data_IF_192089896775
#
_entry.id   IF_192089896775
#
_cell.length_a   1.000
_cell.length_b   1.000
_cell.length_c   1.000
_cell.angle_alpha   90.00
_cell.angle_beta   90.00
_cell.angle_gamma   90.00
#
_symmetry.space_group_name_H-M   'P 1'
#
loop_
_entity.id
_entity.type
_entity.pdbx_description
1 polymer ?
#
# COMPACT_ATOMS: atom_id res chain seq x y z
N UNK A 1 -0.17 -12.12 -4.50
CA UNK A 1 -0.52 -13.49 -4.47
C UNK A 1 -1.88 -13.07 -4.92
N UNK A 2 -2.70 -13.74 -5.22
CA UNK A 2 -4.31 -13.72 -5.19
C UNK A 2 -5.18 -14.84 -4.93
N UNK A 3 -6.45 -14.52 -4.07
CA UNK A 3 -7.02 -15.44 -3.00
C UNK A 3 -8.61 -14.92 -3.22
N UNK A 4 -9.46 -16.54 -3.72
CA UNK A 4 -10.83 -16.60 -3.36
C UNK A 4 -11.31 -16.02 -1.78
N UNK A 5 -12.07 -14.92 -1.88
CA UNK A 5 -12.49 -14.47 -0.55
C UNK A 5 -13.60 -14.95 -1.08
N UNK A 6 -14.90 -15.39 -0.12
CA UNK A 6 -16.12 -15.25 0.02
C UNK A 6 -16.96 -14.35 1.18
N UNK A 7 -17.82 -13.18 0.29
CA UNK A 7 -18.58 -12.06 1.42
C UNK A 7 -20.19 -12.36 1.18
N UNK A 8 -20.55 -12.39 1.89
CA UNK A 8 -22.32 -11.79 1.68
C UNK A 8 -22.52 -10.01 1.15
N UNK A 9 -23.23 -10.17 0.00
CA UNK A 9 -23.37 -9.46 -0.58
C UNK A 9 -24.53 -8.19 0.31
N UNK A 10 -25.18 -6.85 -0.28
CA UNK A 10 -26.35 -6.21 0.52
C UNK A 10 -27.70 -6.99 0.25
N UNK A 11 -27.55 -8.20 -0.24
CA UNK A 11 -28.58 -9.08 -0.38
C UNK A 11 -28.78 -10.24 0.02
N UNK A 12 -28.05 -10.27 0.78
CA UNK A 12 -27.50 -11.70 1.96
C UNK A 12 -26.96 -12.77 0.79
N UNK A 13 -27.07 -12.87 -0.77
CA UNK A 13 -26.41 -13.67 -1.44
C UNK A 13 -24.66 -13.65 -1.02
N UNK A 14 -24.55 -14.49 -1.65
CA UNK A 14 -23.07 -15.23 -1.07
C UNK A 14 -22.30 -15.18 -2.61
N UNK A 15 -20.71 -14.00 -2.85
CA UNK A 15 -20.28 -13.51 -3.42
C UNK A 15 -18.81 -13.76 -3.39
N UNK A 16 -18.16 -14.71 -4.37
CA UNK A 16 -16.53 -15.18 -4.56
C UNK A 16 -15.78 -13.77 -5.18
N UNK A 17 -15.14 -13.06 -4.75
CA UNK A 17 -14.09 -12.16 -4.91
C UNK A 17 -13.15 -12.49 -4.82
N UNK A 18 -12.06 -12.45 -6.00
CA UNK A 18 -10.36 -12.97 -6.23
C UNK A 18 -10.05 -11.28 -5.70
N UNK A 19 -9.00 -11.46 -4.19
CA UNK A 19 -8.29 -10.16 -3.61
C UNK A 19 -6.65 -10.77 -4.06
N UNK A 20 -6.22 -9.60 -4.62
CA UNK A 20 -4.97 -9.57 -4.50
C UNK A 20 -4.06 -8.92 -3.80
N UNK A 21 -2.87 -9.70 -3.29
CA UNK A 21 -2.25 -9.31 -2.34
C UNK A 21 -0.93 -8.99 -2.79
N UNK A 22 -0.24 -7.54 -3.28
CA UNK A 22 1.16 -7.25 -3.64
C UNK A 22 1.78 -6.56 -2.49
N UNK A 23 2.99 -6.70 -1.82
CA UNK A 23 3.99 -6.60 -0.95
C UNK A 23 5.17 -5.49 -1.31
N UNK A 24 5.80 -4.31 -0.79
CA UNK A 24 6.96 -3.58 -0.74
C UNK A 24 7.48 -3.46 0.16
N UNK A 25 8.92 -3.28 0.15
CA UNK A 25 9.88 -2.79 0.98
C UNK A 25 10.84 -1.76 0.97
N UNK A 26 11.56 -0.77 1.74
CA UNK A 26 12.44 -0.20 1.28
C UNK A 26 13.44 0.14 0.29
N UNK A 27 13.89 -0.11 -0.81
CA UNK A 27 15.20 0.09 -1.17
C UNK A 27 16.08 0.24 -0.18
N UNK A 28 16.38 0.66 0.46
CA UNK A 28 17.40 0.80 1.82
C UNK A 28 17.63 0.18 2.68
N UNK A 29 17.02 -1.38 2.69
CA UNK A 29 17.44 -2.63 3.18
C UNK A 29 18.18 -3.10 2.35
N UNK A 30 18.85 -2.40 1.60
CA UNK A 30 20.37 -3.09 0.80
C UNK A 30 21.65 -2.01 1.31
N UNK A 31 21.29 -0.79 1.93
CA UNK A 31 22.18 -0.23 3.24
C UNK A 31 22.20 -1.19 4.33
N UNK A 32 20.49 -0.94 4.70
CA UNK A 32 20.16 -1.70 6.42
C UNK A 32 20.88 -2.81 6.53
N UNK A 33 20.68 -3.72 5.52
CA UNK A 33 21.07 -5.13 5.56
C UNK A 33 22.43 -5.59 4.89
N UNK A 34 23.04 -4.53 4.10
CA UNK A 34 24.21 -4.74 3.11
C UNK A 34 24.67 -6.25 3.62
N UNK A 35 25.44 -6.41 4.54
CA UNK A 35 26.30 -7.83 5.33
C UNK A 35 25.37 -9.05 4.24
N UNK A 36 24.24 -8.97 4.34
CA UNK A 36 22.98 -9.76 4.41
C UNK A 36 22.91 -10.37 3.22
N UNK A 37 22.79 -9.32 2.20
CA UNK A 37 22.20 -8.76 0.93
C UNK A 37 22.95 -8.65 -0.07
N UNK A 38 23.41 -7.74 -0.10
CA UNK A 38 24.98 -7.21 -0.94
C UNK A 38 25.55 -8.64 -2.33
N UNK A 39 24.92 -8.24 -2.89
CA UNK A 39 25.85 -9.34 -4.30
C UNK A 39 24.82 -10.51 -4.25
N UNK A 40 23.44 -10.67 -3.07
CA UNK A 40 22.43 -11.74 -3.74
C UNK A 40 21.26 -11.57 -3.95
N UNK A 41 20.79 -10.07 -3.79
CA UNK A 41 19.61 -9.34 -4.11
C UNK A 41 19.65 -8.26 -4.52
N UNK A 42 18.91 -7.50 -5.43
CA UNK A 42 17.97 -6.32 -5.75
C UNK A 42 16.98 -6.01 -5.16
N UNK A 43 17.11 -4.59 -5.03
CA UNK A 43 15.58 -4.67 -4.80
C UNK A 43 15.26 -3.05 -5.44
N UNK A 44 13.83 -2.96 -6.24
CA UNK A 44 13.45 -2.60 -7.36
C UNK A 44 12.68 -0.97 -6.76
N UNK A 45 12.62 0.02 -7.71
CA UNK A 45 11.88 1.40 -7.10
C UNK A 45 10.39 0.52 -6.41
N UNK A 46 9.54 1.21 -5.78
CA UNK A 46 8.60 0.65 -4.68
C UNK A 46 7.11 0.68 -6.39
N UNK A 47 7.17 2.19 -6.61
CA UNK A 47 6.39 2.20 -8.12
C UNK A 47 6.36 2.15 -9.12
N UNK A 48 7.70 1.34 -9.53
CA UNK A 48 8.05 0.51 -10.53
C UNK A 48 7.58 -0.79 -10.53
N UNK A 49 8.15 -1.60 -9.46
CA UNK A 49 7.53 -2.47 -9.22
C UNK A 49 6.10 -2.76 -9.18
N UNK A 50 5.43 -1.76 -8.42
CA UNK A 50 3.86 -1.51 -8.82
C UNK A 50 3.44 -1.81 -10.20
N UNK A 51 3.49 -0.46 -10.61
CA UNK A 51 3.33 -0.87 -12.47
C UNK A 51 3.45 -1.86 -13.31
N UNK A 52 4.85 -2.58 -12.88
CA UNK A 52 4.79 -3.94 -13.87
C UNK A 52 3.63 -4.86 -13.17
N UNK A 53 3.90 -4.78 -11.99
CA UNK A 53 3.26 -6.44 -11.31
C UNK A 53 1.53 -6.55 -11.05
N UNK A 54 0.92 -4.86 -10.92
CA UNK A 54 -0.51 -4.71 -11.24
C UNK A 54 -1.39 -5.18 -12.01
N UNK A 55 -0.58 -4.85 -13.53
CA UNK A 55 -1.68 -5.56 -14.88
C UNK A 55 -1.30 -6.75 -14.76
N UNK A 56 -0.53 -7.53 -14.35
CA UNK A 56 -0.40 -9.26 -14.36
C UNK A 56 -1.45 -9.73 -13.47
N UNK A 57 -1.57 -9.07 -12.08
CA UNK A 57 -2.62 -9.09 -11.38
C UNK A 57 -3.92 -9.55 -11.40
N UNK A 58 -4.08 -7.70 -12.51
CA UNK A 58 -5.20 -7.83 -13.46
C UNK A 58 -5.59 -8.70 -14.27
N UNK A 59 -4.84 -9.45 -14.85
CA UNK A 59 -4.67 -10.14 -16.24
C UNK A 59 -5.37 -11.46 -15.44
N UNK A 60 -4.64 -12.21 -14.23
CA UNK A 60 -4.48 -13.45 -13.86
C UNK A 60 -6.21 -13.36 -12.96
N UNK A 61 -7.31 -11.87 -13.08
CA UNK A 61 -8.14 -11.59 -12.62
C UNK A 61 -8.73 -11.40 -10.99
N UNK A 62 -7.76 -10.80 -10.59
CA UNK A 62 -7.79 -9.95 -9.60
C UNK A 62 -8.95 -8.99 -9.25
N UNK A 63 -9.98 -9.30 -9.02
CA UNK A 63 -10.61 -8.06 -8.60
C UNK A 63 -10.59 -6.79 -7.98
N UNK A 64 -10.03 -7.30 -6.42
CA UNK A 64 -9.57 -6.18 -5.67
C UNK A 64 -8.36 -6.59 -5.48
N UNK A 65 -7.19 -5.45 -5.59
CA UNK A 65 -5.62 -5.24 -5.48
C UNK A 65 -5.79 -4.29 -3.94
N UNK A 66 -5.08 -5.35 -2.99
CA UNK A 66 -4.36 -4.38 -1.52
C UNK A 66 -2.81 -4.37 -1.77
N UNK A 67 -2.21 -4.02 -1.74
CA UNK A 67 -1.17 -3.04 -1.51
C UNK A 67 -0.58 -3.38 0.08
N UNK A 68 0.29 -4.02 0.34
CA UNK A 68 0.79 -4.21 1.90
C UNK A 68 1.73 -3.85 1.77
N UNK A 69 2.54 -1.77 2.19
CA UNK A 69 3.10 -1.73 1.60
C UNK A 69 4.05 -1.07 3.30
N UNK A 70 5.20 -1.84 3.31
CA UNK A 70 6.08 -1.67 3.80
C UNK A 70 6.85 -0.01 3.79
N UNK A 71 6.39 0.89 4.07
CA UNK A 71 6.99 2.10 3.52
C UNK A 71 5.73 3.41 4.24
N UNK A 72 6.06 4.71 3.97
CA UNK A 72 5.78 5.83 5.10
C UNK A 72 4.94 6.53 4.01
N UNK A 73 4.43 7.23 4.56
CA UNK A 73 3.67 8.66 4.18
C UNK A 73 4.71 10.10 3.60
N UNK A 74 4.71 10.26 2.62
CA UNK A 74 5.21 11.80 2.12
C UNK A 74 3.81 12.30 2.19
N UNK A 75 4.00 13.98 2.26
CA UNK A 75 3.15 15.14 2.12
C UNK A 75 2.91 15.49 0.91
N UNK A 76 4.30 15.10 -0.43
CA UNK A 76 3.97 15.09 -1.40
C UNK A 76 4.96 14.27 -2.06
N UNK A 77 5.10 14.25 -3.69
CA UNK A 77 5.52 12.99 -4.53
C UNK A 77 7.19 13.11 -4.23
N UNK A 78 8.15 11.81 -3.70
CA UNK A 78 9.24 12.24 -3.71
C UNK A 78 9.58 11.69 -4.88
N UNK A 79 12.03 11.61 -4.85
CA UNK A 79 12.39 10.74 -5.81
C UNK A 79 11.83 9.73 -5.73
N UNK A 80 12.53 8.93 -6.86
CA UNK A 80 12.62 7.57 -7.23
C UNK A 80 13.50 6.97 -6.09
N UNK A 81 12.98 5.54 -5.80
CA UNK A 81 14.00 5.14 -4.86
C UNK A 81 13.92 5.48 -3.49
N UNK A 82 12.98 6.52 -2.86
CA UNK A 82 12.78 6.79 -1.83
C UNK A 82 12.38 5.75 -0.40
N UNK A 83 12.48 6.04 0.66
CA UNK A 83 11.75 5.20 1.54
C UNK A 83 10.34 5.46 1.74
N UNK A 84 10.21 6.24 1.65
CA UNK A 84 8.47 6.66 1.69
C UNK A 84 7.73 7.05 0.79
N UNK A 85 7.31 6.07 0.38
CA UNK A 85 6.23 5.81 -1.25
C UNK A 85 5.01 6.01 -1.18
N UNK A 86 4.33 5.70 -0.23
CA UNK A 86 2.60 5.87 -0.13
C UNK A 86 1.67 7.01 -1.19
N UNK A 87 2.25 8.08 -0.86
CA UNK A 87 1.88 9.32 -1.60
C UNK A 87 2.28 8.97 -3.22
N UNK A 88 3.19 8.43 -3.40
CA UNK A 88 3.60 8.20 -5.29
C UNK A 88 2.44 6.44 -5.44
N UNK A 89 2.69 5.90 -4.97
CA UNK A 89 1.74 4.48 -4.70
C UNK A 89 0.40 5.16 -5.52
N UNK A 90 -0.31 5.93 -4.31
CA UNK A 90 -1.62 6.46 -4.54
C UNK A 90 -1.75 7.23 -5.94
N UNK A 91 -0.86 7.92 -6.34
CA UNK A 91 -1.18 8.75 -7.20
C UNK A 91 -0.35 8.98 -8.46
N UNK A 92 0.59 7.48 -8.73
CA UNK A 92 1.65 7.19 -10.19
C UNK A 92 1.43 6.01 -10.17
N UNK A 93 0.23 5.15 -9.29
CA UNK A 93 0.04 3.46 -9.78
C UNK A 93 -1.64 3.91 -10.20
N UNK A 94 -2.23 2.43 -11.39
CA UNK A 94 -3.60 2.37 -11.41
C UNK A 94 -4.14 1.01 -10.87
N UNK A 95 -5.01 0.89 -10.51
CA UNK A 95 -5.31 -0.45 -9.60
C UNK A 95 -5.31 -0.95 -8.80
N UNK A 96 -4.73 -0.22 -7.95
CA UNK A 96 -4.66 -0.40 -5.94
C UNK A 96 -6.33 0.09 -5.52
N UNK A 97 -6.63 -0.78 -5.01
CA UNK A 97 -7.92 -0.43 -4.40
C UNK A 97 -7.76 0.06 -2.81
N UNK A 98 -6.78 -0.78 -2.18
CA UNK A 98 -6.27 -0.25 -0.62
C UNK A 98 -4.78 -0.39 -0.47
N UNK A 99 -4.20 0.40 0.34
CA UNK A 99 -2.83 0.45 0.82
C UNK A 99 -3.02 0.31 2.66
N UNK A 100 -2.07 -1.32 3.03
CA UNK A 100 -1.59 -0.88 3.98
C UNK A 100 -0.31 -0.09 4.59
N UNK A 101 -0.18 0.93 5.05
CA UNK A 101 1.01 1.46 5.73
C UNK A 101 1.83 1.15 6.72
N UNK A 102 2.74 1.07 6.80
CA UNK A 102 3.69 0.98 8.19
C UNK A 102 4.88 2.03 8.38
N UNK A 103 5.95 1.36 8.08
CA UNK A 103 7.90 1.83 8.35
C UNK A 103 7.64 2.88 9.08
N UNK A 104 7.06 4.25 9.17
CA UNK A 104 7.44 5.48 10.11
C UNK A 104 6.60 5.59 11.81
N UNK A 105 5.94 4.62 12.18
CA UNK A 105 5.51 4.25 13.22
C UNK A 105 4.44 5.42 13.48
N UNK A 106 3.62 6.15 12.37
CA UNK A 106 2.80 7.18 12.51
C UNK A 106 1.62 6.62 12.63
N UNK A 107 0.73 7.73 12.69
CA UNK A 107 -0.95 7.09 12.33
C UNK A 107 -1.05 7.88 10.90
N UNK A 108 -2.04 7.02 10.21
CA UNK A 108 -3.17 7.59 8.87
C UNK A 108 -4.66 6.84 9.08
N UNK A 109 -5.46 7.58 9.00
CA UNK A 109 -5.89 8.72 8.75
C UNK A 109 -5.52 9.78 10.27
N UNK A 110 -4.81 11.03 10.30
CA UNK A 110 -4.80 11.49 11.42
C UNK A 110 -4.72 13.24 10.85
N UNK A 111 -5.32 14.31 11.88
CA UNK A 111 -4.90 15.37 11.63
C UNK A 111 -4.04 16.18 11.04
N UNK A 112 -2.72 15.57 10.81
CA UNK A 112 -1.32 16.35 10.50
C UNK A 112 -1.62 16.10 8.79
N UNK A 113 -2.53 15.50 8.32
CA UNK A 113 -2.97 15.60 7.10
C UNK A 113 -3.92 16.39 6.67
N UNK A 114 -4.23 17.16 7.81
CA UNK A 114 -5.53 17.99 6.99
C UNK A 114 -5.07 19.01 6.07
N UNK A 115 -5.91 18.81 5.26
CA UNK A 115 -5.62 20.60 4.26
C UNK A 115 -4.66 19.81 3.71
N UNK A 116 -3.85 18.80 3.79
CA UNK A 116 -2.87 18.60 2.08
C UNK A 116 -3.41 18.18 1.16
N UNK A 117 -2.61 18.57 0.00
CA UNK A 117 -3.49 18.22 -1.59
C UNK A 117 -3.57 16.82 -1.80
N UNK A 118 -4.58 16.29 -2.52
CA UNK A 118 -4.94 14.26 -2.44
C UNK A 118 -5.24 13.57 -0.86
N UNK A 119 -4.98 14.41 0.21
CA UNK A 119 -5.33 14.01 1.40
C UNK A 119 -6.83 13.87 1.82
N UNK A 120 -7.89 13.14 2.26
CA UNK A 120 -9.15 13.01 2.81
C UNK A 120 -8.99 12.45 3.99
N UNK A 121 -8.57 13.72 5.21
CA UNK A 121 -8.81 12.48 6.00
C UNK A 121 -9.69 11.95 7.24
N UNK A 122 -10.79 12.48 6.80
CA UNK A 122 -12.39 12.68 7.06
C UNK A 122 -12.71 11.19 6.40
N UNK A 123 -12.28 10.96 5.20
CA UNK A 123 -12.40 9.65 4.70
C UNK A 123 -11.30 8.06 4.45
N UNK A 124 -10.18 8.73 5.37
CA UNK A 124 -8.86 8.00 5.40
C UNK A 124 -8.24 7.87 4.03
N UNK A 125 -8.55 8.50 2.86
CA UNK A 125 -8.36 8.52 1.38
C UNK A 125 -6.90 9.20 1.18
N UNK A 126 -6.19 8.88 0.58
CA UNK A 126 -4.77 9.79 -0.28
C UNK A 126 -5.09 9.22 -2.02
N UNK A 127 -5.50 10.28 -2.91
CA UNK A 127 -6.01 10.57 -3.84
C UNK A 127 -7.11 9.51 -3.88
N UNK A 128 -8.04 9.29 -3.45
CA UNK A 128 -9.26 8.71 -3.05
C UNK A 128 -9.17 6.98 -3.01
N UNK A 129 -8.09 6.85 -2.69
CA UNK A 129 -7.25 5.29 -2.16
C UNK A 129 -7.67 5.32 -0.95
N UNK A 130 -8.33 4.21 -0.67
CA UNK A 130 -8.14 3.94 1.13
C UNK A 130 -6.81 3.72 1.88
N UNK A 131 -6.07 4.45 2.36
CA UNK A 131 -5.26 3.98 3.10
C UNK A 131 -5.11 4.42 4.97
N UNK A 132 -4.14 2.96 5.53
CA UNK A 132 -4.21 2.90 6.91
C UNK A 132 -2.67 3.25 7.50
N UNK A 133 -2.65 3.63 8.54
CA UNK A 133 -1.21 3.62 9.23
C UNK A 133 -1.13 3.35 10.69
N UNK A 134 -1.00 2.01 11.77
CA UNK A 134 -1.55 2.03 12.91
C UNK A 134 -0.80 1.78 13.64
N UNK A 135 0.53 3.03 13.64
CA UNK A 135 1.37 3.15 14.09
C UNK A 135 2.45 1.71 14.56
N UNK A 136 2.81 1.21 15.70
CA UNK A 136 3.50 0.22 16.08
C UNK A 136 3.00 -0.88 17.01
N UNK A 137 3.80 -1.95 17.42
CA UNK A 137 3.46 -2.78 17.82
C UNK A 137 2.10 -3.07 18.59
N UNK A 138 1.22 -3.37 17.60
CA UNK A 138 -0.56 -3.61 18.01
C UNK A 138 -1.22 -2.50 19.09
N UNK A 139 -0.65 -1.37 18.87
CA UNK A 139 -0.93 -0.34 19.81
C UNK A 139 -2.35 0.02 19.46
N UNK A 140 -2.45 0.44 18.12
CA UNK A 140 -3.68 0.72 17.25
C UNK A 140 -4.69 -0.56 16.74
N UNK A 141 -5.80 -0.44 16.50
CA UNK A 141 -6.40 -1.76 15.86
C UNK A 141 -6.36 -1.26 13.91
N UNK A 142 -6.17 -1.34 12.95
CA UNK A 142 -6.40 -0.87 11.60
C UNK A 142 -7.85 -1.41 11.23
N UNK A 143 -8.29 0.05 10.74
CA UNK A 143 -9.48 -1.00 9.39
C UNK A 143 -9.71 0.15 8.42
N UNK A 144 -9.94 -0.39 7.09
CA UNK A 144 -9.84 0.68 6.02
C UNK A 144 -11.69 1.01 5.57
N UNK A 145 -12.08 1.57 5.87
CA UNK A 145 -13.97 1.82 5.65
C UNK A 145 -14.08 2.26 4.47
#
# INVERSE_FOLDING_TARGET
>A
MIQDKTFKDANGASQTVKVGYIGFVPPQIMTWDKKHLDGQVQVQDIVESANETIPEMKEKGADIIVALAHTGIEKTASPKGSENMIFDLATKTKGIDAIVSGHQHGTFPSAEYSGVDKFDVSKGTINGIPVVMSKNWGSYPESLI
#
